data_IF_584202571637
#
_entry.id   IF_584202571637
#
_cell.length_a   1.000
_cell.length_b   1.000
_cell.length_c   1.000
_cell.angle_alpha   90.00
_cell.angle_beta   90.00
_cell.angle_gamma   90.00
#
_symmetry.space_group_name_H-M   'P 1'
#
loop_
_entity.id
_entity.type
_entity.pdbx_description
1 polymer ?
#
# COMPACT_ATOMS: atom_id res chain seq x y z
N UNK A 1 -5.43 7.32 9.68
CA UNK A 1 -5.11 6.47 10.43
C UNK A 1 -5.62 6.70 11.89
N UNK A 2 -6.23 6.41 12.46
CA UNK A 2 -6.42 6.38 13.85
C UNK A 2 -6.20 5.76 15.21
N UNK A 3 -5.84 7.30 16.37
CA UNK A 3 -4.95 6.61 17.13
C UNK A 3 -5.16 5.04 17.92
N UNK A 4 -6.49 4.97 17.74
CA UNK A 4 -6.69 3.89 18.37
C UNK A 4 -6.14 2.18 17.75
N UNK A 5 -5.94 2.52 15.95
CA UNK A 5 -5.59 1.80 15.34
C UNK A 5 -3.88 1.52 15.22
N UNK A 6 -3.41 3.04 15.58
CA UNK A 6 -1.93 2.56 15.25
C UNK A 6 -1.35 2.20 17.02
N UNK A 7 -1.82 2.13 18.15
CA UNK A 7 -1.95 1.69 19.21
C UNK A 7 -2.01 0.25 19.15
N UNK A 8 -3.04 -0.16 18.37
CA UNK A 8 -3.16 -1.66 18.13
C UNK A 8 -1.96 -2.23 17.66
N UNK A 9 -1.64 -1.57 16.54
CA UNK A 9 -0.22 -2.16 15.51
C UNK A 9 0.84 -2.23 16.31
N UNK A 10 0.92 -1.78 17.84
CA UNK A 10 2.39 -1.38 18.32
C UNK A 10 2.21 -3.40 19.40
N UNK A 11 0.82 -3.45 19.31
CA UNK A 11 0.25 -4.87 20.40
C UNK A 11 0.76 -5.97 19.78
N UNK A 12 1.84 -6.97 20.71
CA UNK A 12 2.65 -8.41 19.89
C UNK A 12 1.98 -9.16 20.20
N UNK A 13 0.16 -9.31 20.32
CA UNK A 13 -0.20 -10.50 20.03
C UNK A 13 -1.02 -9.78 18.90
N UNK A 14 -1.12 -9.11 17.73
CA UNK A 14 -1.70 -8.43 16.94
C UNK A 14 -1.01 -8.14 15.97
N UNK A 15 -1.18 -8.81 14.84
CA UNK A 15 -1.05 -8.45 13.54
C UNK A 15 -1.48 -7.36 12.77
N UNK A 16 -0.98 -6.26 12.05
CA UNK A 16 -1.98 -5.27 11.92
C UNK A 16 -0.87 -4.66 10.18
N UNK A 17 -2.02 -4.52 9.34
CA UNK A 17 -1.62 -4.20 8.04
C UNK A 17 -2.26 -3.13 7.82
N UNK A 18 -1.61 -1.67 8.14
CA UNK A 18 -2.39 -0.44 7.95
C UNK A 18 -1.67 0.36 6.62
N UNK A 19 -2.23 0.84 5.92
CA UNK A 19 -2.22 1.30 4.73
C UNK A 19 -1.92 2.81 5.22
N UNK A 20 -1.20 3.60 4.05
CA UNK A 20 -1.35 5.27 4.81
C UNK A 20 -1.75 5.89 3.32
N UNK A 21 -2.18 6.43 3.11
CA UNK A 21 -3.59 7.00 3.89
C UNK A 21 -4.49 6.21 3.77
N UNK A 22 -4.78 4.86 2.98
CA UNK A 22 -6.01 4.15 2.66
C UNK A 22 -5.51 3.24 1.94
N UNK A 23 -6.13 2.12 2.11
CA UNK A 23 -6.34 1.00 1.08
C UNK A 23 -5.69 1.34 0.07
N UNK A 24 -6.53 2.55 -0.98
CA UNK A 24 -6.21 1.73 -2.46
C UNK A 24 -4.66 2.42 -2.61
N UNK A 25 -3.89 2.80 -1.41
CA UNK A 25 -2.18 2.77 -1.90
C UNK A 25 -2.26 1.38 -2.06
N UNK A 26 -2.31 0.00 -1.60
CA UNK A 26 -2.06 -1.20 -1.97
C UNK A 26 -2.28 -1.43 -3.31
N UNK A 27 -3.92 -1.03 -3.72
CA UNK A 27 -4.60 -1.24 -5.12
C UNK A 27 -3.21 -0.50 -5.89
N UNK A 28 -3.00 0.89 -5.76
CA UNK A 28 -2.00 1.62 -6.42
C UNK A 28 -0.61 0.53 -6.67
N UNK A 29 -0.20 0.35 -5.92
CA UNK A 29 1.29 -0.62 -5.83
C UNK A 29 1.26 -1.45 -6.88
N UNK A 30 0.39 -2.38 -7.22
CA UNK A 30 -0.53 -3.25 -8.30
C UNK A 30 0.19 -2.94 -9.73
N UNK A 31 -0.19 -1.52 -9.95
CA UNK A 31 -0.18 -0.93 -11.30
C UNK A 31 1.23 -0.05 -11.16
N UNK A 32 1.62 0.72 -10.56
CA UNK A 32 2.58 2.02 -10.80
C UNK A 32 3.70 2.37 -9.04
N UNK A 33 4.62 2.72 -9.50
CA UNK A 33 5.41 2.92 -7.96
C UNK A 33 5.02 4.50 -7.81
N UNK A 34 5.27 4.64 -6.20
CA UNK A 34 4.86 6.25 -6.29
C UNK A 34 5.60 6.67 -4.66
N UNK A 35 6.45 7.62 -4.51
CA UNK A 35 7.14 8.23 -3.31
C UNK A 35 6.49 9.56 -2.61
N UNK A 36 5.71 10.10 -3.91
CA UNK A 36 5.12 11.73 -3.79
C UNK A 36 3.69 11.27 -3.00
N UNK A 37 3.67 11.62 -1.94
CA UNK A 37 2.43 11.83 -0.56
C UNK A 37 1.35 11.68 -1.29
N UNK A 38 -0.13 11.10 -1.00
CA UNK A 38 -1.64 11.47 -1.63
C UNK A 38 -2.23 12.38 -0.76
N UNK A 39 -1.61 12.10 0.34
CA UNK A 39 -2.34 13.62 1.15
C UNK A 39 -3.66 13.32 1.95
N UNK A 40 -4.41 12.25 0.75
CA UNK A 40 -5.86 12.25 1.67
C UNK A 40 -6.45 10.94 0.92
N UNK A 41 -7.14 10.28 1.04
CA UNK A 41 -7.49 9.06 0.72
C UNK A 41 -8.28 9.68 -0.40
N UNK A 42 -9.12 10.27 -1.06
CA UNK A 42 -9.97 11.19 -2.05
C UNK A 42 -8.78 10.99 -2.98
N UNK A 43 -7.81 11.56 -2.95
CA UNK A 43 -6.38 11.82 -3.77
C UNK A 43 -5.92 10.49 -4.32
N UNK A 44 -5.82 9.49 -3.35
CA UNK A 44 -5.53 8.32 -3.66
C UNK A 44 -6.44 7.69 -4.84
N UNK A 45 -7.70 7.76 -4.33
CA UNK A 45 -8.71 7.11 -4.94
C UNK A 45 -8.43 7.83 -6.69
N UNK A 46 -8.43 8.84 -6.64
CA UNK A 46 -8.54 9.68 -7.69
C UNK A 46 -7.34 9.39 -8.72
N UNK A 47 -6.37 9.16 -8.12
CA UNK A 47 -4.62 8.55 -8.58
C UNK A 47 -5.12 7.19 -9.28
N UNK A 48 -5.78 6.13 -8.12
CA UNK A 48 -5.62 4.56 -9.01
C UNK A 48 -7.08 4.96 -9.98
N UNK A 49 -7.68 5.67 -10.05
CA UNK A 49 -8.86 5.16 -11.30
C UNK A 49 -8.16 6.28 -12.49
N UNK A 50 -7.17 6.87 -12.42
CA UNK A 50 -6.18 7.15 -13.44
C UNK A 50 -5.18 6.15 -14.22
N UNK A 51 -5.06 5.27 -13.18
CA UNK A 51 -4.25 3.90 -13.59
C UNK A 51 -4.67 2.89 -14.29
N UNK A 52 -5.57 2.33 -14.37
CA UNK A 52 -6.22 1.19 -15.19
C UNK A 52 -7.74 1.11 -15.31
N UNK A 53 -7.69 0.87 -16.49
CA UNK A 53 -9.33 1.05 -17.13
C UNK A 53 -10.28 0.23 -15.89
N UNK A 54 -10.13 -0.60 -15.35
CA UNK A 54 -11.00 -1.53 -14.91
C UNK A 54 -11.07 -1.21 -13.14
N UNK A 55 -10.09 0.28 -13.06
CA UNK A 55 -10.43 0.91 -11.60
C UNK A 55 -11.26 2.54 -12.03
N UNK A 56 -11.04 2.34 -13.53
CA UNK A 56 -11.81 3.89 -13.78
C UNK A 56 -13.11 4.30 -13.15
N UNK A 57 -13.90 3.59 -12.50
CA UNK A 57 -15.25 3.72 -11.96
C UNK A 57 -15.33 3.48 -10.49
N UNK A 58 -14.09 3.40 -10.19
CA UNK A 58 -13.58 2.55 -8.52
C UNK A 58 -14.64 3.68 -7.76
N UNK A 59 -15.23 3.42 -6.27
CA UNK A 59 -15.72 3.84 -5.55
C UNK A 59 -16.57 5.27 -5.82
N UNK A 60 -17.35 4.78 -7.41
CA UNK A 60 -18.31 5.82 -7.88
C UNK A 60 -19.50 4.71 -7.61
N UNK A 61 -21.08 5.13 -7.32
CA UNK A 61 -22.02 4.42 -7.38
C UNK A 61 -22.23 3.56 -8.62
N UNK A 62 -22.22 4.42 -9.58
CA UNK A 62 -22.80 3.27 -11.06
C UNK A 62 -21.48 2.06 -11.20
N UNK A 63 -20.19 2.11 -10.60
CA UNK A 63 -19.30 1.38 -10.85
C UNK A 63 -18.78 0.39 -9.52
N UNK A 64 -19.82 -0.26 -9.06
CA UNK A 64 -19.72 -0.85 -8.14
C UNK A 64 -18.98 -0.72 -6.52
N UNK A 65 -18.82 0.64 -6.50
CA UNK A 65 -18.39 1.49 -4.89
C UNK A 65 -16.88 1.00 -5.19
N UNK A 66 -16.58 0.14 -4.04
CA UNK A 66 -14.80 -0.15 -3.73
C UNK A 66 -15.00 -1.74 -3.75
N UNK A 67 -15.92 -2.25 -4.35
CA UNK A 67 -16.12 -3.54 -4.70
C UNK A 67 -14.80 -4.28 -5.53
N UNK A 68 -14.17 -5.45 -5.28
CA UNK A 68 -13.53 -5.69 -5.90
C UNK A 68 -13.84 -7.04 -7.21
N UNK A 69 -14.32 -6.24 -8.11
CA UNK A 69 -15.28 -7.41 -9.23
C UNK A 69 -14.16 -8.21 -9.57
N UNK A 70 -14.54 -9.29 -10.94
CA UNK A 70 -13.64 -9.81 -11.35
C UNK A 70 -12.93 -9.65 -11.89
N UNK A 71 -13.58 -8.37 -12.59
CA UNK A 71 -12.21 -7.53 -13.28
C UNK A 71 -11.26 -7.07 -12.50
N UNK A 72 -11.63 -6.37 -12.05
CA UNK A 72 -10.57 -5.50 -10.95
C UNK A 72 -9.47 -6.84 -10.30
N UNK A 73 -10.23 -7.74 -9.52
CA UNK A 73 -8.86 -8.78 -9.46
C UNK A 73 -8.60 -9.41 -10.33
N UNK A 74 -8.70 -9.65 -11.43
CA UNK A 74 -7.80 -9.87 -12.73
C UNK A 74 -6.94 -9.31 -13.11
N UNK A 75 -7.03 -8.02 -13.02
CA UNK A 75 -5.88 -6.87 -13.43
C UNK A 75 -5.30 -6.55 -11.89
N UNK A 76 -5.64 -6.72 -10.98
CA UNK A 76 -4.75 -7.15 -10.15
C UNK A 76 -3.58 -8.31 -9.80
N UNK A 77 -4.03 -9.24 -10.57
CA UNK A 77 -3.19 -10.68 -10.38
C UNK A 77 -3.04 -10.68 -11.90
N UNK A 78 -3.16 -10.10 -13.09
CA UNK A 78 -2.18 -10.18 -14.45
C UNK A 78 -0.91 -10.20 -14.20
N UNK A 79 -0.30 -11.49 -14.78
CA UNK A 79 1.37 -11.35 -15.01
C UNK A 79 1.62 -11.14 -13.06
N UNK A 80 2.71 -10.13 -13.31
CA UNK A 80 3.40 -10.41 -11.55
C UNK A 80 2.79 -9.06 -10.80
N UNK A 81 2.01 -8.96 -11.39
CA UNK A 81 1.17 -7.65 -10.68
C UNK A 81 1.89 -7.42 -8.79
N UNK A 82 1.19 -8.64 -8.55
CA UNK A 82 0.74 -8.44 -7.67
C UNK A 82 2.71 -8.85 -6.80
N UNK A 83 3.45 -9.42 -7.17
CA UNK A 83 5.50 -9.53 -6.91
C UNK A 83 5.86 -8.45 -7.28
N UNK A 84 4.95 -7.12 -7.99
CA UNK A 84 5.74 -5.77 -7.82
C UNK A 84 5.20 -5.07 -6.78
N UNK A 85 3.79 -5.29 -6.49
CA UNK A 85 3.11 -4.42 -5.62
C UNK A 85 3.87 -4.76 -4.06
N UNK A 86 3.91 -6.07 -3.85
CA UNK A 86 4.98 -6.30 -2.83
C UNK A 86 6.45 -5.74 -2.67
N UNK A 87 7.02 -5.66 -4.03
CA UNK A 87 8.73 -5.43 -3.86
C UNK A 87 8.22 -3.42 -4.12
N UNK A 88 6.98 -2.86 -4.39
CA UNK A 88 7.21 -1.50 -4.56
C UNK A 88 6.96 -0.94 -2.87
N UNK A 89 6.06 -1.50 -2.44
CA UNK A 89 5.66 -1.37 -1.05
C UNK A 89 6.36 -1.71 -0.03
N UNK A 90 7.58 -2.76 0.12
CA UNK A 90 8.74 -3.25 0.53
C UNK A 90 9.82 -1.81 0.45
N UNK A 91 9.80 -1.45 -0.55
CA UNK A 91 10.81 -0.31 -1.26
C UNK A 91 10.46 0.82 -0.60
N UNK A 92 9.11 1.27 -0.48
CA UNK A 92 8.26 2.41 0.37
C UNK A 92 9.11 2.36 1.57
N UNK A 93 8.66 1.39 2.47
CA UNK A 93 9.12 0.85 3.94
C UNK A 93 10.59 1.30 4.29
N UNK A 94 11.17 0.69 3.37
CA UNK A 94 12.81 0.86 3.60
C UNK A 94 13.21 2.28 2.91
N UNK A 95 12.48 2.77 2.06
CA UNK A 95 12.58 4.69 1.65
C UNK A 95 12.89 5.07 2.87
N UNK A 96 11.37 4.81 3.67
CA UNK A 96 11.08 6.02 4.32
C UNK A 96 12.70 5.70 5.71
N UNK A 97 12.66 4.49 6.43
CA UNK A 97 13.75 4.48 7.12
C UNK A 97 14.80 5.23 7.04
N UNK A 98 15.56 5.59 5.59
CA UNK A 98 16.57 5.55 5.14
C UNK A 98 16.61 7.35 4.42
N UNK A 99 15.38 7.75 4.32
CA UNK A 99 15.32 8.96 3.57
C UNK A 99 14.99 10.47 4.54
N UNK A 100 14.79 11.25 3.72
CA UNK A 100 14.58 12.46 3.94
C UNK A 100 13.01 12.73 4.96
N UNK A 101 12.53 12.10 5.89
CA UNK A 101 11.23 12.18 6.78
C UNK A 101 11.52 13.47 6.97
N UNK A 102 10.51 14.28 6.99
CA UNK A 102 10.31 15.62 7.19
C UNK A 102 10.01 15.58 8.99
N UNK A 103 9.49 14.32 9.29
CA UNK A 103 9.74 14.34 11.34
C UNK A 103 10.99 13.63 11.42
N UNK A 104 11.47 13.72 12.87
CA UNK A 104 12.67 12.94 13.13
C UNK A 104 12.20 11.72 13.92
N UNK A 105 13.40 11.28 13.31
CA UNK A 105 13.47 9.44 13.43
C UNK A 105 15.09 9.87 14.09
N UNK A 106 15.13 9.27 15.11
CA UNK A 106 16.25 8.92 16.18
C UNK A 106 17.22 7.76 14.98
N UNK A 107 18.19 7.32 15.08
CA UNK A 107 19.06 6.23 14.17
C UNK A 107 18.48 4.92 15.14
N UNK A 108 18.49 4.17 13.97
CA UNK A 108 18.15 2.53 14.20
C UNK A 108 16.68 2.85 14.63
N UNK A 109 15.81 3.51 14.42
CA UNK A 109 14.35 3.90 14.42
C UNK A 109 13.87 4.02 13.40
N UNK A 110 12.29 3.45 12.98
CA UNK A 110 11.75 3.38 12.09
C UNK A 110 10.84 5.07 11.79
N UNK A 111 9.97 5.43 10.96
CA UNK A 111 9.16 6.39 11.06
C UNK A 111 7.87 5.91 11.65
N UNK A 112 6.74 6.02 12.47
CA UNK A 112 5.76 6.38 12.85
C UNK A 112 5.05 5.82 11.50
N UNK A 113 3.86 4.97 11.53
CA UNK A 113 3.33 4.39 10.47
C UNK A 113 2.41 5.75 9.80
N UNK A 114 1.86 6.81 10.82
CA UNK A 114 1.07 7.38 10.76
C UNK A 114 1.83 8.44 9.57
N UNK A 115 2.95 8.61 9.83
CA UNK A 115 3.80 9.96 8.88
C UNK A 115 4.58 9.36 7.46
N UNK A 116 3.63 8.49 7.42
CA UNK A 116 4.36 7.21 5.70
C UNK A 116 3.25 7.00 4.72
N UNK A 117 3.14 8.70 4.25
CA UNK A 117 2.26 8.22 3.16
C UNK A 117 3.33 8.95 2.09
N UNK A 118 3.22 7.83 1.00
CA UNK A 118 2.47 6.21 1.29
C UNK A 118 3.10 5.50 1.79
N UNK A 119 2.15 4.69 2.13
CA UNK A 119 2.73 3.62 2.69
C UNK A 119 1.76 2.27 2.91
N UNK A 120 1.96 1.12 2.23
CA UNK A 120 1.28 0.13 2.70
C UNK A 120 2.71 -1.33 3.14
N UNK A 121 2.45 -1.72 4.72
CA UNK A 121 2.59 -3.05 5.10
C UNK A 121 2.15 -4.00 4.71
N UNK A 122 1.23 -4.40 3.35
CA UNK A 122 0.62 -5.84 3.37
C UNK A 122 1.44 -6.70 3.06
N UNK A 123 2.33 -6.27 2.12
CA UNK A 123 3.42 -7.26 1.77
C UNK A 123 4.09 -7.95 2.68
N UNK A 124 3.97 -7.39 4.23
CA UNK A 124 4.36 -8.36 4.87
C UNK A 124 3.79 -9.33 5.45
N UNK A 125 2.21 -9.14 5.43
CA UNK A 125 1.19 -10.64 5.68
C UNK A 125 1.77 -11.99 5.15
N UNK A 126 2.03 -11.17 3.69
CA UNK A 126 2.66 -12.69 2.88
C UNK A 126 4.08 -13.45 3.47
N UNK A 127 4.68 -12.91 3.87
CA UNK A 127 5.55 -13.34 4.55
C UNK A 127 5.34 -14.06 6.39
N UNK A 128 4.15 -13.18 6.64
CA UNK A 128 3.74 -13.93 7.92
C UNK A 128 3.01 -15.36 7.11
N UNK A 129 2.47 -15.57 6.61
CA UNK A 129 1.86 -16.36 5.76
C UNK A 129 2.86 -17.33 5.18
N UNK A 130 3.40 -17.40 5.29
CA UNK A 130 4.58 -18.39 4.82
C UNK A 130 4.95 -18.48 3.47
N UNK A 131 4.27 -17.00 2.60
CA UNK A 131 4.14 -17.28 0.99
C UNK A 131 5.42 -16.19 0.21
N UNK A 132 6.19 -16.60 -0.52
CA UNK A 132 7.01 -15.90 -0.55
C UNK A 132 6.73 -15.33 -2.19
N UNK A 133 6.42 -13.99 -2.08
CA UNK A 133 5.91 -13.51 -3.27
C UNK A 133 7.10 -12.47 -3.78
N UNK A 134 7.73 -12.78 -4.96
CA UNK A 134 9.19 -12.34 -5.38
C UNK A 134 8.50 -11.85 -6.45
N UNK A 135 9.41 -10.78 -7.24
CA UNK A 135 9.25 -10.31 -8.33
C UNK A 135 9.90 -10.82 -9.10
N UNK A 136 9.70 -11.33 -10.72
CA UNK A 136 10.01 -11.89 -11.13
C UNK A 136 11.40 -11.55 -12.04
N UNK A 137 11.13 -10.20 -12.26
CA UNK A 137 12.15 -9.21 -13.29
C UNK A 137 12.85 -8.50 -12.16
N UNK A 138 13.46 -8.71 -11.96
CA UNK A 138 15.00 -7.56 -11.17
C UNK A 138 15.59 -6.66 -12.10
N UNK A 139 15.84 -7.27 -13.17
CA UNK A 139 16.51 -6.29 -14.20
C UNK A 139 15.98 -5.06 -14.63
#
# INVERSE_FOLDING_TARGET
MTPRAAKAAQDDDVAFALCNPCFEVWLYLHFASRTASFGSQAKAIAALRRLHPTFAEYASRSGHGKRLTDQRLAALFEGDNLAQACARARKLHESCANSDCDHPVKPGQTCKIEHRDPSSPLHELFVLLGLDVIATDET
#
